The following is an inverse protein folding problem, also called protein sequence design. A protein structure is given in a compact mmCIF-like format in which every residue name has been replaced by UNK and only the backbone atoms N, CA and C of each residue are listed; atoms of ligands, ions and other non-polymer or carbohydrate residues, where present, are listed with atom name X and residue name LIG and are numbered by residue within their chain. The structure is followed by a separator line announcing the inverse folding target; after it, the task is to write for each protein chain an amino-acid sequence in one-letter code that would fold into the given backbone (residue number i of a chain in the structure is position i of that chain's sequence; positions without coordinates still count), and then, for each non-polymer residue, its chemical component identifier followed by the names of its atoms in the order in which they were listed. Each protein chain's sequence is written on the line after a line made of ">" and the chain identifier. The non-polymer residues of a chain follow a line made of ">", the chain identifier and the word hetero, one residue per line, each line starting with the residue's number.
data_IF_471876678517
#
_entry.id   IF_471876678517
#
_cell.length_a   1.000
_cell.length_b   1.000
_cell.length_c   1.000
_cell.angle_alpha   90.00
_cell.angle_beta   90.00
_cell.angle_gamma   90.00
#
_symmetry.space_group_name_H-M   'P 1'
#
loop_
_entity.id
_entity.type
_entity.pdbx_description
1 polymer ?
#
# COMPACT_ATOMS: atom_id res chain seq x y z
N UNK A 1 3.30 -27.97 -12.03
CA UNK A 1 3.20 -26.74 -11.68
C UNK A 1 3.12 -26.01 -10.55
N UNK A 2 4.18 -25.21 -10.34
CA UNK A 2 4.09 -24.23 -9.10
C UNK A 2 2.93 -23.45 -8.98
N UNK A 3 1.53 -23.73 -8.25
CA UNK A 3 0.68 -22.65 -8.28
C UNK A 3 1.10 -21.97 -7.42
N UNK A 4 1.27 -20.14 -7.69
CA UNK A 4 1.58 -18.93 -7.00
C UNK A 4 0.56 -18.80 -6.53
N UNK A 5 0.54 -19.34 -4.65
CA UNK A 5 -0.05 -19.29 -3.64
C UNK A 5 0.18 -17.79 -3.51
N UNK A 6 -0.63 -16.94 -3.60
CA UNK A 6 -0.23 -15.35 -3.44
C UNK A 6 -0.58 -15.66 -1.36
N UNK A 7 0.25 -15.95 -0.89
CA UNK A 7 0.03 -15.98 0.66
C UNK A 7 -0.20 -14.55 1.11
N UNK A 8 -0.88 -13.78 0.96
CA UNK A 8 -0.96 -12.39 1.31
C UNK A 8 -1.28 -12.25 2.50
N UNK A 9 -0.52 -12.09 3.39
CA UNK A 9 -1.19 -11.66 5.29
C UNK A 9 -1.98 -11.21 5.07
N UNK A 10 -2.70 -11.69 6.09
CA UNK A 10 -4.14 -11.40 6.52
C UNK A 10 -3.94 -10.07 7.65
N UNK A 11 -4.83 -9.42 7.97
CA UNK A 11 -4.96 -7.76 7.99
C UNK A 11 -4.29 -8.13 9.67
N UNK A 12 -4.84 -9.30 10.48
CA UNK A 12 -4.39 -10.16 11.90
C UNK A 12 -3.53 -10.35 12.14
N UNK A 13 -2.58 -10.75 10.88
CA UNK A 13 -1.18 -11.35 10.38
C UNK A 13 -0.48 -10.36 10.93
N UNK A 14 -0.68 -9.05 9.76
CA UNK A 14 0.26 -7.89 9.99
C UNK A 14 0.07 -7.53 11.25
N UNK A 15 -1.02 -7.25 12.01
CA UNK A 15 -1.16 -6.70 13.81
C UNK A 15 -0.43 -7.17 14.83
N UNK A 16 -0.27 -8.51 14.11
CA UNK A 16 0.22 -9.65 15.12
C UNK A 16 2.02 -9.45 14.82
N UNK A 17 2.64 -9.49 13.45
CA UNK A 17 3.58 -8.81 13.61
C UNK A 17 4.43 -7.66 13.48
N UNK A 18 3.31 -6.41 14.09
CA UNK A 18 3.64 -5.00 14.62
C UNK A 18 3.61 -5.29 16.13
N UNK A 19 3.49 -6.53 16.66
CA UNK A 19 2.80 -6.57 18.13
C UNK A 19 2.07 -6.33 18.61
N UNK A 20 1.02 -5.97 17.43
CA UNK A 20 -0.61 -5.17 18.46
C UNK A 20 -1.14 -6.46 19.49
N UNK A 21 -1.49 -5.55 20.45
CA UNK A 21 -1.90 -6.60 21.55
C UNK A 21 -3.54 -5.34 22.10
N UNK A 22 -4.50 -6.19 22.35
CA UNK A 22 -5.58 -5.05 22.72
C UNK A 22 -5.72 -5.31 24.42
N UNK A 23 -5.26 -3.67 24.85
CA UNK A 23 -5.06 -3.52 26.22
C UNK A 23 -6.36 -3.20 26.98
N UNK A 24 -6.52 -3.88 27.99
CA UNK A 24 -8.11 -3.52 28.88
C UNK A 24 -7.67 -2.31 29.83
N UNK A 25 -8.12 -1.79 30.39
CA UNK A 25 -8.08 -0.81 31.75
C UNK A 25 -9.01 -1.44 32.25
N UNK A 26 -8.61 -2.46 33.71
CA UNK A 26 -9.12 -3.14 34.57
C UNK A 26 -9.98 -2.03 35.70
N UNK A 27 -9.88 -0.82 35.48
CA UNK A 27 -10.64 0.44 36.51
C UNK A 27 -11.90 0.57 35.47
N UNK A 28 -11.84 1.11 34.38
CA UNK A 28 -13.05 1.47 33.72
C UNK A 28 -13.28 1.07 32.79
N UNK A 29 -12.83 -0.50 32.75
CA UNK A 29 -13.55 -1.36 31.44
C UNK A 29 -12.87 -0.91 29.36
N UNK A 30 -12.31 0.30 29.38
CA UNK A 30 -12.24 0.90 28.12
C UNK A 30 -10.91 -0.27 27.74
N UNK A 31 -10.93 -0.41 26.20
CA UNK A 31 -10.60 -1.19 25.21
C UNK A 31 -9.62 -0.52 24.33
N UNK A 32 -8.22 -0.58 24.31
CA UNK A 32 -7.62 -0.03 23.39
C UNK A 32 -6.49 -0.50 22.91
N UNK A 33 -6.45 -0.90 21.31
CA UNK A 33 -5.65 -1.54 20.69
C UNK A 33 -3.90 -0.91 20.34
N UNK A 34 -2.97 -1.08 20.91
CA UNK A 34 -1.41 -0.54 21.20
C UNK A 34 -0.62 -1.88 20.52
N UNK A 35 0.22 -1.14 19.84
CA UNK A 35 1.27 -2.03 19.11
C UNK A 35 2.71 -1.24 19.84
N UNK A 36 4.08 -1.74 19.37
CA UNK A 36 5.26 -2.08 19.38
C UNK A 36 5.72 -0.92 18.19
N UNK A 37 5.16 -1.74 17.17
CA UNK A 37 5.41 -1.10 15.78
C UNK A 37 3.99 -0.57 15.03
N UNK A 38 4.28 0.57 14.11
CA UNK A 38 3.45 1.21 13.36
C UNK A 38 2.46 0.06 12.62
N UNK A 39 1.02 -0.24 12.11
CA UNK A 39 0.70 -0.70 11.69
C UNK A 39 0.82 -0.60 10.15
N UNK A 40 0.23 -1.82 9.78
CA UNK A 40 0.26 -1.60 7.86
C UNK A 40 -0.64 -0.16 7.72
N UNK A 41 -2.11 -0.52 7.81
CA UNK A 41 -3.05 0.69 7.26
C UNK A 41 -2.54 1.90 7.79
N UNK A 42 -1.65 1.94 9.14
CA UNK A 42 -1.27 3.25 9.33
C UNK A 42 -0.26 4.10 8.32
N UNK A 43 0.71 3.43 7.34
CA UNK A 43 1.00 3.92 6.46
C UNK A 43 0.47 3.58 5.19
N UNK A 44 -0.96 3.18 4.85
CA UNK A 44 -1.90 3.86 3.86
C UNK A 44 -2.40 5.23 3.99
N UNK A 45 -2.93 5.50 5.22
CA UNK A 45 -2.89 6.82 5.13
C UNK A 45 -2.61 7.62 4.28
N UNK A 46 -3.52 8.63 3.90
CA UNK A 46 -2.69 9.75 3.12
C UNK A 46 -2.77 10.73 3.43
N UNK A 47 -2.40 10.82 4.66
CA UNK A 47 -1.73 11.83 5.52
C UNK A 47 -0.22 11.34 5.79
N UNK A 48 -0.25 10.10 6.07
CA UNK A 48 1.39 9.44 6.22
C UNK A 48 2.27 9.91 5.44
N UNK A 49 3.55 11.16 5.85
CA UNK A 49 4.27 11.57 5.48
C UNK A 49 5.68 10.86 5.08
N UNK A 50 5.75 9.46 6.09
CA UNK A 50 6.78 8.65 6.44
C UNK A 50 6.21 7.18 5.67
N UNK A 51 5.74 6.71 4.48
CA UNK A 51 5.21 6.14 3.18
C UNK A 51 6.28 6.06 1.84
N UNK A 52 7.27 5.64 2.03
CA UNK A 52 8.21 5.70 0.78
C UNK A 52 8.09 4.45 -0.12
N UNK A 53 6.99 3.81 0.12
CA UNK A 53 6.93 2.53 -0.79
C UNK A 53 7.95 1.29 -0.61
N UNK A 54 9.09 1.66 -0.16
CA UNK A 54 10.59 0.93 0.23
C UNK A 54 11.31 1.09 1.98
N UNK A 55 11.44 0.30 2.18
CA UNK A 55 12.86 0.37 3.27
C UNK A 55 13.95 1.48 2.47
N UNK A 56 14.37 2.23 3.52
CA UNK A 56 15.23 3.14 3.31
C UNK A 56 16.24 3.56 4.14
N UNK A 57 17.28 4.44 4.31
CA UNK A 57 18.20 4.79 5.11
C UNK A 57 17.33 5.54 6.30
N UNK A 58 16.58 6.23 6.04
CA UNK A 58 15.66 7.21 7.18
C UNK A 58 14.45 6.20 8.15
N UNK A 59 14.65 5.43 7.28
CA UNK A 59 13.49 4.51 8.15
C UNK A 59 14.25 3.46 8.57
N UNK A 60 15.37 2.79 8.22
CA UNK A 60 16.20 2.46 9.39
C UNK A 60 16.72 3.18 10.91
N UNK A 61 17.38 4.09 10.36
CA UNK A 61 17.58 5.16 11.67
C UNK A 61 16.49 5.35 13.10
N UNK A 62 14.99 5.77 12.25
CA UNK A 62 14.12 5.49 12.81
C UNK A 62 13.92 4.14 13.66
N UNK A 63 13.96 3.13 13.00
CA UNK A 63 13.47 1.69 13.53
C UNK A 63 14.27 1.46 14.84
N UNK A 64 15.76 1.53 14.19
CA UNK A 64 16.84 1.31 15.19
C UNK A 64 17.09 2.39 16.68
N UNK A 65 16.16 3.52 16.38
CA UNK A 65 16.10 4.57 17.19
C UNK A 65 15.40 4.04 18.58
N UNK A 66 14.27 3.65 17.66
CA UNK A 66 13.04 3.07 18.90
C UNK A 66 13.67 1.98 19.32
N UNK A 67 13.98 0.96 18.90
CA UNK A 67 14.14 0.04 18.99
C UNK A 67 15.32 -0.32 20.53
N UNK A 68 16.67 1.09 20.47
CA UNK A 68 16.86 1.08 21.60
C UNK A 68 16.55 1.95 22.64
N UNK A 69 15.31 2.66 22.04
CA UNK A 69 14.45 3.67 22.96
C UNK A 69 13.94 2.42 24.13
N UNK A 70 13.30 1.49 23.37
CA UNK A 70 12.68 0.03 23.87
C UNK A 70 13.55 -0.54 25.08
N UNK A 71 14.60 -1.01 24.37
CA UNK A 71 16.03 -1.72 25.33
C UNK A 71 16.43 -0.68 26.19
N UNK A 72 16.51 0.41 26.33
CA UNK A 72 16.83 0.94 27.37
C UNK A 72 15.65 1.88 28.28
N UNK A 73 14.96 1.23 28.44
CA UNK A 73 13.72 1.87 28.82
C UNK A 73 13.55 3.51 28.79
N UNK A 74 13.45 3.83 27.81
CA UNK A 74 13.37 5.03 27.93
C UNK A 74 12.00 5.67 28.21
N UNK A 75 11.95 6.69 28.71
CA UNK A 75 10.38 6.86 29.10
C UNK A 75 9.64 7.44 27.97
N UNK A 76 8.07 6.93 27.67
CA UNK A 76 7.44 7.25 26.63
C UNK A 76 7.29 6.54 25.43
N UNK A 77 8.71 5.49 25.66
CA UNK A 77 9.14 4.41 24.88
C UNK A 77 9.20 2.71 25.20
N UNK A 78 8.74 2.55 26.11
CA UNK A 78 9.53 1.31 26.91
C UNK A 78 7.70 0.31 26.86
N UNK A 79 6.70 1.44 26.69
CA UNK A 79 5.83 0.64 25.98
C UNK A 79 4.91 0.49 24.69
N UNK A 80 3.76 -0.33 24.29
CA UNK A 80 3.41 -0.22 22.95
C UNK A 80 2.63 1.04 22.93
N UNK A 81 2.57 2.01 21.65
CA UNK A 81 1.62 2.93 21.81
C UNK A 81 -0.05 2.76 20.82
N UNK A 82 -0.79 3.71 21.16
CA UNK A 82 -2.23 3.47 20.14
C UNK A 82 -2.15 3.74 19.09
N UNK A 83 -3.02 3.44 18.34
CA UNK A 83 -3.14 3.87 16.77
C UNK A 83 -2.89 5.18 16.73
N UNK A 84 -3.61 6.24 17.74
CA UNK A 84 -3.92 7.74 17.38
C UNK A 84 -2.11 8.58 17.71
N UNK A 85 -1.32 7.81 18.09
CA UNK A 85 0.07 8.43 18.74
C UNK A 85 1.05 7.76 17.53
N UNK A 86 0.80 6.49 16.94
CA UNK A 86 1.35 6.13 15.37
C UNK A 86 0.93 7.25 14.57
N UNK A 87 -0.38 7.83 14.34
CA UNK A 87 -0.36 8.71 13.10
C UNK A 87 0.03 9.89 13.70
N UNK A 88 0.57 11.11 14.42
CA UNK A 88 1.14 11.48 15.02
C UNK A 88 2.75 11.24 14.46
N UNK A 89 3.61 10.23 15.06
CA UNK A 89 4.63 10.00 15.03
C UNK A 89 5.12 9.69 13.09
N UNK A 90 4.15 9.13 12.55
CA UNK A 90 4.85 9.32 11.05
C UNK A 90 3.79 10.05 10.22
N UNK A 91 3.55 11.06 10.87
CA UNK A 91 2.84 12.47 9.93
C UNK A 91 3.89 12.67 8.98
N UNK A 92 5.38 12.63 9.37
CA UNK A 92 6.17 13.01 8.52
C UNK A 92 6.72 14.45 8.68
N UNK A 93 7.54 15.07 7.57
CA UNK A 93 7.83 16.23 7.21
C UNK A 93 6.69 16.77 6.29
N UNK A 94 6.36 18.07 6.60
CA UNK A 94 5.07 19.02 5.38
C UNK A 94 5.55 18.85 4.25
N UNK A 95 6.58 19.36 4.14
CA UNK A 95 7.18 19.24 2.54
C UNK A 95 7.71 18.12 1.91
N UNK A 96 8.21 17.26 2.64
CA UNK A 96 8.52 15.65 2.31
C UNK A 96 7.05 14.90 1.82
N UNK A 97 6.09 15.11 2.55
CA UNK A 97 4.42 14.66 2.22
C UNK A 97 4.08 15.58 1.05
N UNK A 98 4.19 17.10 0.90
CA UNK A 98 3.80 17.63 -0.72
C UNK A 98 4.67 16.81 -1.62
N UNK A 99 5.32 16.70 -1.50
CA UNK A 99 6.55 16.12 -2.60
C UNK A 99 6.26 14.95 -3.48
N UNK A 100 5.56 14.00 -1.78
CA UNK A 100 4.99 12.81 -2.41
C UNK A 100 3.85 12.54 -3.02
N UNK A 101 2.66 13.67 -2.82
CA UNK A 101 1.33 13.48 -3.00
C UNK A 101 1.74 14.18 -4.83
N UNK A 102 2.71 15.23 -5.02
CA UNK A 102 3.00 15.58 -6.07
C UNK A 102 3.44 14.26 -7.39
N UNK A 103 4.38 13.62 -6.57
CA UNK A 103 4.89 12.38 -7.45
C UNK A 103 3.86 12.03 -7.52
N UNK A 104 3.33 11.43 -6.67
CA UNK A 104 2.34 9.89 -6.58
C UNK A 104 1.09 10.56 -8.30
N UNK A 105 0.86 11.54 -7.94
CA UNK A 105 -0.47 12.21 -8.53
C UNK A 105 0.37 12.56 -10.79
N UNK A 106 1.49 13.04 -10.17
CA UNK A 106 1.71 13.17 -11.64
C UNK A 106 2.18 11.84 -12.21
N UNK A 107 2.79 10.93 -11.27
CA UNK A 107 2.86 9.31 -11.85
C UNK A 107 1.62 8.23 -12.30
N UNK A 108 0.75 8.79 -11.80
CA UNK A 108 -0.96 8.16 -11.76
C UNK A 108 -1.54 8.86 -12.90
N UNK A 109 -1.11 10.03 -13.12
CA UNK A 109 -1.45 10.69 -14.53
C UNK A 109 -0.94 9.91 -15.38
N UNK A 110 0.43 10.14 -15.44
CA UNK A 110 1.40 8.97 -16.73
C UNK A 110 0.68 7.88 -16.98
N UNK A 111 0.49 7.35 -15.70
CA UNK A 111 0.39 5.08 -16.22
C UNK A 111 -1.12 5.24 -16.67
N UNK A 112 -2.11 6.20 -16.33
CA UNK A 112 -3.45 6.64 -16.84
C UNK A 112 -3.50 7.00 -17.97
N UNK A 113 -2.61 7.38 -18.54
CA UNK A 113 -2.49 7.83 -19.82
C UNK A 113 -1.98 7.00 -20.92
N UNK A 114 -1.54 6.10 -20.39
CA UNK A 114 -0.61 4.71 -21.16
C UNK A 114 -1.51 3.80 -21.35
N UNK A 115 -2.01 3.40 -19.80
CA UNK A 115 -3.16 2.18 -20.40
C UNK A 115 -3.98 2.94 -21.33
N UNK A 116 -5.03 4.34 -21.17
CA UNK A 116 -5.94 4.56 -22.36
C UNK A 116 -5.09 4.73 -23.84
N UNK A 117 -4.39 5.05 -24.16
CA UNK A 117 -3.20 4.76 -25.00
C UNK A 117 -2.87 3.58 -25.60
N UNK A 118 -2.48 2.48 -24.92
CA UNK A 118 -2.62 1.17 -25.18
C UNK A 118 -4.09 0.20 -25.31
N UNK A 119 -4.72 1.09 -24.61
CA UNK A 119 -6.07 0.83 -25.13
C UNK A 119 -6.85 1.40 -26.62
N UNK A 120 -6.59 1.98 -26.96
CA UNK A 120 -6.63 2.93 -28.10
C UNK A 120 -6.17 2.15 -29.43
N UNK A 121 -4.70 1.74 -29.18
CA UNK A 121 -3.84 1.02 -30.29
C UNK A 121 -4.67 -0.47 -30.13
N UNK A 122 -4.91 -1.05 -29.84
CA UNK A 122 -5.62 -2.17 -29.25
C UNK A 122 -6.73 -2.31 -30.34
N UNK A 123 -7.72 -1.20 -29.63
CA UNK A 123 -9.12 -1.33 -30.43
C UNK A 123 -8.87 -0.73 -32.26
N UNK A 124 -7.77 0.16 -32.36
CA UNK A 124 -7.43 0.76 -33.87
C UNK A 124 -6.96 -0.71 -34.45
N UNK A 125 -5.84 -1.21 -33.95
CA UNK A 125 -5.77 -2.52 -34.57
C UNK A 125 -6.91 -3.60 -34.77
N UNK A 126 -7.42 -3.93 -33.72
CA UNK A 126 -8.58 -5.12 -33.94
C UNK A 126 -9.43 -4.47 -35.37
N UNK A 127 -9.72 -2.70 -35.39
CA UNK A 127 -10.83 -2.77 -36.10
C UNK A 127 -9.94 -2.48 -37.77
N UNK A 128 -8.82 -2.30 -37.64
CA UNK A 128 -7.70 -2.48 -39.03
C UNK A 128 -8.16 -4.22 -39.41
N UNK A 129 -7.71 -5.07 -38.47
CA UNK A 129 -8.55 -6.53 -38.54
C UNK A 129 -9.53 -6.78 -39.18
N UNK A 130 -10.40 -5.87 -39.06
CA UNK A 130 -12.21 -6.14 -39.44
C UNK A 130 -12.26 -5.58 -41.46
N UNK A 131 -11.05 -4.48 -41.69
CA UNK A 131 -11.22 -3.95 -42.88
C UNK A 131 -11.09 -4.56 -44.20
N UNK A 132 -10.19 -5.46 -44.06
CA UNK A 132 -10.00 -6.41 -44.98
C UNK A 132 -10.57 -8.13 -45.41
N UNK A 133 -11.54 -7.64 -45.67
CA UNK A 133 -12.60 -9.22 -45.99
C UNK A 133 -13.83 -8.93 -47.31
N UNK A 134 -13.79 -8.44 -47.69
CA UNK A 134 -14.70 -7.56 -48.82
C UNK A 134 -14.48 -8.78 -50.04
N UNK A 135 -14.31 -10.99 -49.46
CA UNK A 135 -14.25 -11.19 -50.69
C UNK A 135 -14.63 -12.41 -50.41
N UNK A 136 -16.05 -12.84 -50.20
CA UNK A 136 -16.75 -14.10 -50.04
C UNK A 136 -16.09 -15.58 -49.74
N UNK A 137 -16.90 -15.77 -48.64
CA UNK A 137 -16.55 -16.79 -47.40
C UNK A 137 -17.16 -16.91 -46.37
N UNK A 138 -18.12 -17.48 -46.23
CA UNK A 138 -18.91 -17.83 -44.89
C UNK A 138 -17.92 -18.08 -43.93
N UNK A 139 -17.84 -17.74 -43.06
CA UNK A 139 -16.78 -18.14 -41.28
C UNK A 139 -17.66 -17.54 -40.63
N UNK A 140 -17.66 -18.62 -39.30
CA UNK A 140 -18.46 -18.79 -38.43
C UNK A 140 -17.66 -17.81 -36.94
N UNK A 141 -18.23 -16.38 -36.70
CA UNK A 141 -18.35 -15.63 -35.39
C UNK A 141 -17.98 -16.94 -34.73
N UNK A 142 -16.56 -16.74 -33.70
CA UNK A 142 -15.98 -17.50 -32.63
C UNK A 142 -15.66 -16.57 -31.62
N UNK A 143 -16.88 -16.03 -30.59
CA UNK A 143 -16.27 -15.15 -29.87
C UNK A 143 -15.17 -15.56 -28.74
N UNK A 144 -14.10 -14.92 -29.13
CA UNK A 144 -12.74 -15.27 -28.15
C UNK A 144 -12.93 -14.40 -27.44
N UNK A 145 -13.48 -14.74 -26.00
CA UNK A 145 -13.39 -13.82 -24.50
C UNK A 145 -11.80 -13.96 -24.65
N UNK A 146 -11.13 -12.72 -24.61
CA UNK A 146 -9.70 -13.21 -23.52
C UNK A 146 -9.98 -12.70 -21.85
N UNK A 147 -9.97 -13.71 -21.29
CA UNK A 147 -9.87 -13.40 -19.72
C UNK A 147 -8.62 -12.46 -19.62
#
# INVERSE_FOLDING_TARGET
>A
MGEYVDDSLTARELDLICGAYLCIDERTGQTAMKSWWPLARAYERADCGDNYGRWCSRREDWYLRRLRNIENGVENSDQPIAFQQWKTAMRGVGPIRKFHLSIHSSSNAFIEGRIQNLSLEKLSKATVWWRFGSGRGLLRMVETRYY
#
